data_IF_288573622219
#
_entry.id   IF_288573622219
#
_cell.length_a   1.000
_cell.length_b   1.000
_cell.length_c   1.000
_cell.angle_alpha   90.00
_cell.angle_beta   90.00
_cell.angle_gamma   90.00
#
_symmetry.space_group_name_H-M   'P 1'
#
loop_
_entity.id
_entity.type
_entity.pdbx_description
1 polymer ?
#
# COMPACT_ATOMS: atom_id res chain seq x y z
N UNK A 1 12.96 12.75 35.25
CA UNK A 1 13.77 11.94 34.20
C UNK A 1 13.14 10.88 33.24
N UNK A 2 13.39 9.87 34.08
CA UNK A 2 12.58 7.93 33.52
C UNK A 2 10.80 8.83 33.44
N UNK A 3 10.35 9.09 33.93
CA UNK A 3 8.88 9.58 32.91
C UNK A 3 9.13 10.16 31.40
N UNK A 4 9.65 10.98 31.77
CA UNK A 4 9.96 11.65 30.11
C UNK A 4 10.77 10.53 28.80
N UNK A 5 11.46 10.50 29.30
CA UNK A 5 12.25 9.21 28.53
C UNK A 5 11.27 7.51 27.96
N UNK A 6 10.42 7.73 28.73
CA UNK A 6 9.04 6.32 28.36
C UNK A 6 8.17 7.01 27.74
N UNK A 7 8.06 8.57 28.11
CA UNK A 7 7.22 9.31 26.73
C UNK A 7 7.79 8.79 25.42
N UNK A 8 9.27 9.33 25.45
CA UNK A 8 9.73 9.49 24.49
C UNK A 8 9.80 8.20 23.27
N UNK A 9 10.02 7.03 24.46
CA UNK A 9 9.84 6.02 23.39
C UNK A 9 8.82 5.16 23.06
N UNK A 10 7.58 5.29 23.80
CA UNK A 10 6.54 5.51 23.47
C UNK A 10 5.85 6.20 21.89
N UNK A 11 6.39 7.35 22.19
CA UNK A 11 6.11 7.89 20.35
C UNK A 11 7.10 7.46 19.45
N UNK A 12 8.19 7.33 19.39
CA UNK A 12 9.19 6.46 18.85
C UNK A 12 8.60 5.08 18.12
N UNK A 13 8.26 4.19 18.91
CA UNK A 13 7.53 3.29 18.56
C UNK A 13 6.51 3.23 18.34
N UNK A 14 5.21 4.25 18.18
CA UNK A 14 4.33 4.48 17.67
C UNK A 14 4.47 4.88 16.44
N UNK A 15 5.10 5.85 16.19
CA UNK A 15 5.44 6.62 14.63
C UNK A 15 6.02 5.68 13.62
N UNK A 16 6.88 4.63 14.53
CA UNK A 16 7.62 3.54 13.97
C UNK A 16 7.00 2.72 13.21
N UNK A 17 5.80 2.15 13.85
CA UNK A 17 4.83 1.09 13.62
C UNK A 17 3.91 1.63 12.79
N UNK A 18 3.12 2.96 12.42
CA UNK A 18 2.28 3.53 11.97
C UNK A 18 2.95 3.49 10.58
N UNK A 19 5.13 4.09 10.69
CA UNK A 19 5.22 4.47 9.25
C UNK A 19 5.53 2.93 8.51
N UNK A 20 5.71 2.15 9.23
CA UNK A 20 6.03 0.62 8.73
C UNK A 20 4.52 0.00 8.23
N UNK A 21 3.53 0.21 8.67
CA UNK A 21 2.17 -0.19 8.22
C UNK A 21 1.67 0.86 7.19
N UNK A 22 1.78 1.75 7.47
CA UNK A 22 1.60 2.93 5.99
C UNK A 22 2.28 2.48 5.00
N UNK A 23 3.14 2.37 4.70
CA UNK A 23 4.20 2.12 3.59
C UNK A 23 3.77 0.08 3.42
N UNK A 24 3.68 -0.20 4.09
CA UNK A 24 2.97 -1.66 3.86
C UNK A 24 2.01 -1.64 3.14
N UNK A 25 0.57 -0.73 3.38
CA UNK A 25 -0.78 -0.98 3.20
C UNK A 25 -0.62 -0.07 1.33
N UNK A 26 -0.05 0.59 1.77
CA UNK A 26 0.58 1.51 0.57
C UNK A 26 0.94 0.83 -1.01
N UNK A 27 2.02 -0.03 -0.40
CA UNK A 27 2.71 -0.90 -1.41
C UNK A 27 1.49 -1.94 -1.91
N UNK A 28 1.22 -2.65 -0.57
CA UNK A 28 -0.45 -3.78 -1.40
C UNK A 28 -1.48 -3.25 -2.31
N UNK A 29 -2.05 -1.86 -1.88
CA UNK A 29 -2.59 -1.12 -2.65
C UNK A 29 -2.12 -1.43 -4.41
N UNK A 30 -1.03 -0.49 -3.75
CA UNK A 30 -0.20 -0.54 -5.48
C UNK A 30 -0.21 -1.99 -6.10
N UNK A 31 -0.43 -2.73 -5.88
CA UNK A 31 -0.05 -4.24 -5.98
C UNK A 31 -1.47 -4.84 -6.52
N UNK A 32 -2.44 -4.37 -5.59
CA UNK A 32 -3.75 -4.82 -6.31
C UNK A 32 -4.32 -3.78 -7.71
N UNK A 33 -3.83 -2.80 -7.57
CA UNK A 33 -3.90 -1.58 -8.56
C UNK A 33 -2.93 -2.59 -9.78
N UNK A 34 -2.05 -2.78 -10.15
CA UNK A 34 -1.53 -3.90 -11.08
C UNK A 34 -2.01 -5.00 -11.12
N UNK A 35 -2.67 -5.58 -10.48
CA UNK A 35 -3.57 -7.04 -10.25
C UNK A 35 -4.62 -6.36 -11.08
N UNK A 36 -5.23 -5.41 -10.95
CA UNK A 36 -6.72 -4.49 -11.48
C UNK A 36 -6.21 -4.67 -13.10
N UNK A 37 -5.55 -3.64 -13.61
CA UNK A 37 -4.19 -3.44 -14.70
C UNK A 37 -4.55 -4.67 -16.17
N UNK A 38 -3.56 -6.09 -15.16
CA UNK A 38 -3.19 -7.32 -15.20
C UNK A 38 -4.90 -7.63 -15.75
N UNK A 39 -6.07 -7.68 -14.94
CA UNK A 39 -7.51 -8.27 -15.41
C UNK A 39 -8.00 -7.37 -16.62
N UNK A 40 -7.67 -6.76 -16.80
CA UNK A 40 -7.99 -5.44 -17.66
C UNK A 40 -7.29 -5.39 -18.92
N UNK A 41 -5.99 -5.88 -19.04
CA UNK A 41 -4.96 -6.25 -20.35
C UNK A 41 -5.09 -7.71 -20.95
N UNK A 42 -6.01 -8.88 -19.56
CA UNK A 42 -6.57 -10.10 -20.24
C UNK A 42 -7.79 -10.04 -20.34
N UNK A 43 -8.47 -9.22 -20.30
CA UNK A 43 -10.25 -8.95 -20.80
C UNK A 43 -10.46 -8.59 -22.30
N UNK A 44 -9.37 -8.05 -22.49
CA UNK A 44 -9.32 -6.73 -23.82
C UNK A 44 -8.37 -7.88 -24.50
N UNK A 45 -7.05 -8.62 -24.27
CA UNK A 45 -6.34 -9.42 -25.45
C UNK A 45 -6.98 -11.44 -25.37
N UNK A 46 -8.41 -11.14 -24.32
CA UNK A 46 -8.89 -12.76 -24.38
C UNK A 46 -9.44 -12.98 -24.86
N UNK A 47 -10.36 -12.65 -26.04
CA UNK A 47 -11.06 -12.72 -27.11
C UNK A 47 -10.31 -13.04 -28.45
N UNK A 48 -8.80 -12.27 -28.50
CA UNK A 48 -7.99 -12.80 -30.05
C UNK A 48 -7.67 -14.08 -29.79
N UNK A 49 -8.06 -14.83 -28.32
CA UNK A 49 -7.25 -16.73 -28.42
C UNK A 49 -8.59 -17.35 -28.66
N UNK A 50 -10.28 -16.44 -28.38
CA UNK A 50 -10.81 -17.56 -28.50
C UNK A 50 -11.97 -17.35 -29.55
N UNK A 51 -12.22 -16.40 -30.00
CA UNK A 51 -12.35 -15.93 -31.72
C UNK A 51 -11.08 -15.78 -32.42
N UNK A 52 -11.65 -16.07 -33.72
CA UNK A 52 -10.41 -15.84 -34.79
C UNK A 52 -10.91 -13.98 -35.17
N UNK A 53 -11.65 -13.49 -34.55
CA UNK A 53 -12.07 -12.23 -34.69
C UNK A 53 -11.21 -11.05 -33.71
N UNK A 54 -10.98 -9.94 -33.84
CA UNK A 54 -10.40 -8.91 -32.88
C UNK A 54 -11.88 -8.55 -32.40
N UNK A 55 -12.24 -8.48 -30.99
CA UNK A 55 -13.20 -7.97 -30.12
C UNK A 55 -13.63 -6.70 -30.51
N UNK A 56 -14.79 -6.64 -31.10
CA UNK A 56 -15.83 -5.46 -31.52
C UNK A 56 -15.14 -4.03 -30.06
N UNK A 57 -15.06 -2.73 -31.20
CA UNK A 57 -14.40 -2.14 -30.39
C UNK A 57 -14.98 -1.37 -29.52
N UNK A 58 -15.84 -1.76 -29.59
CA UNK A 58 -17.58 -1.52 -28.36
C UNK A 58 -17.35 -2.07 -26.87
N UNK A 59 -16.75 -3.59 -27.33
CA UNK A 59 -16.63 -3.96 -25.76
C UNK A 59 -15.60 -3.96 -25.07
N UNK A 60 -14.27 -3.10 -25.81
CA UNK A 60 -13.22 -3.19 -25.36
C UNK A 60 -13.48 -1.69 -24.41
N UNK A 61 -14.26 -0.84 -25.13
CA UNK A 61 -14.57 0.84 -24.73
C UNK A 61 -15.20 0.52 -23.73
N UNK A 62 -16.49 -0.69 -23.57
CA UNK A 62 -17.40 -1.12 -22.22
C UNK A 62 -16.76 -1.46 -21.06
N UNK A 63 -15.41 -2.52 -21.62
CA UNK A 63 -14.51 -2.56 -20.34
C UNK A 63 -13.58 -1.44 -19.95
N UNK A 64 -13.40 -0.74 -20.68
CA UNK A 64 -12.91 0.41 -20.42
C UNK A 64 -13.61 1.23 -19.51
N UNK A 65 -14.88 1.77 -19.79
CA UNK A 65 -15.77 2.44 -19.02
C UNK A 65 -15.64 1.78 -18.22
N UNK A 66 -16.34 0.49 -17.80
CA UNK A 66 -16.87 -0.11 -16.38
C UNK A 66 -15.61 0.12 -15.36
N UNK A 67 -14.23 0.07 -15.90
CA UNK A 67 -12.83 0.48 -15.01
C UNK A 67 -12.82 1.22 -14.44
N UNK A 68 -13.68 2.42 -15.00
CA UNK A 68 -14.11 3.54 -14.01
C UNK A 68 -15.09 3.83 -12.52
N UNK A 69 -15.53 2.43 -12.84
CA UNK A 69 -16.59 2.32 -11.90
C UNK A 69 -15.39 1.64 -10.51
N UNK A 70 -14.27 1.21 -10.70
CA UNK A 70 -13.54 0.64 -9.23
C UNK A 70 -12.92 2.28 -9.10
N UNK A 71 -13.17 2.65 -7.51
CA UNK A 71 -13.12 3.35 -6.64
C UNK A 71 -11.18 4.04 -7.10
N UNK A 72 -11.03 5.17 -7.16
CA UNK A 72 -9.59 5.53 -7.80
C UNK A 72 -9.55 5.95 -8.81
N UNK A 73 -9.69 5.48 -9.94
CA UNK A 73 -9.52 4.80 -11.11
C UNK A 73 -9.80 6.58 -11.79
N UNK A 74 -8.90 7.30 -12.58
CA UNK A 74 -9.20 8.34 -12.99
C UNK A 74 -9.18 8.16 -14.56
N UNK A 75 -8.63 7.44 -15.20
CA UNK A 75 -8.74 6.89 -16.78
C UNK A 75 -7.98 5.47 -16.91
N UNK A 76 -8.21 4.79 -18.22
CA UNK A 76 -7.67 3.80 -18.77
C UNK A 76 -8.26 4.07 -19.99
N UNK A 77 -6.46 4.10 -20.92
CA UNK A 77 -6.05 4.01 -22.22
C UNK A 77 -5.92 2.93 -22.97
N UNK A 78 -6.30 2.58 -24.22
CA UNK A 78 -5.25 2.15 -25.12
C UNK A 78 -4.28 3.07 -26.12
N UNK A 79 -3.62 2.59 -26.19
CA UNK A 79 -2.69 3.86 -27.18
C UNK A 79 -2.15 3.17 -28.21
N UNK A 80 -1.40 4.16 -29.25
CA UNK A 80 -0.50 3.63 -30.09
C UNK A 80 0.76 4.51 -30.04
N UNK A 81 1.87 3.31 -29.70
CA UNK A 81 3.14 4.21 -29.43
C UNK A 81 3.98 4.85 -30.56
N UNK A 82 3.61 4.45 -31.94
CA UNK A 82 4.06 4.61 -33.23
C UNK A 82 3.66 6.44 -33.53
N UNK A 83 2.62 6.45 -33.29
CA UNK A 83 1.96 8.11 -33.73
C UNK A 83 1.41 8.56 -32.40
N UNK A 84 2.00 8.08 -31.14
CA UNK A 84 1.54 8.93 -29.96
C UNK A 84 -0.01 9.30 -30.29
N UNK A 85 -1.01 8.19 -30.29
CA UNK A 85 -2.34 8.75 -30.09
C UNK A 85 -3.25 7.89 -29.40
N UNK A 86 -4.43 8.14 -28.33
CA UNK A 86 -5.39 7.33 -27.93
C UNK A 86 -6.23 6.74 -28.69
N UNK A 87 -6.09 5.08 -28.80
CA UNK A 87 -6.65 4.39 -30.04
C UNK A 87 -8.44 4.43 -29.47
N UNK A 88 -7.90 4.28 -27.89
CA UNK A 88 -9.22 3.95 -27.36
C UNK A 88 -9.26 4.12 -25.86
N UNK A 89 -10.52 5.13 -25.03
CA UNK A 89 -10.26 5.80 -23.57
C UNK A 89 -11.77 5.63 -23.53
N UNK A 90 -11.49 5.29 -21.51
CA UNK A 90 -12.42 5.11 -20.82
C UNK A 90 -13.35 6.31 -20.98
N UNK A 91 -12.83 8.09 -21.41
CA UNK A 91 -13.42 8.86 -21.58
C UNK A 91 -13.52 9.19 -23.23
N UNK A 92 -14.67 8.77 -23.87
CA UNK A 92 -14.54 9.16 -25.59
C UNK A 92 -13.94 9.83 -25.92
N UNK A 93 -14.08 11.06 -25.45
CA UNK A 93 -13.53 12.39 -25.88
C UNK A 93 -11.90 12.77 -26.08
N UNK A 94 -11.59 11.74 -25.25
CA UNK A 94 -10.14 11.36 -25.31
C UNK A 94 -9.43 10.78 -26.48
N UNK A 95 -10.08 9.87 -26.82
CA UNK A 95 -10.35 8.67 -28.19
C UNK A 95 -9.63 10.04 -29.52
N UNK A 96 -8.55 9.58 -30.04
CA UNK A 96 -8.00 10.53 -31.52
C UNK A 96 -6.99 11.36 -30.87
N UNK A 97 -7.06 11.74 -29.49
CA UNK A 97 -5.75 12.99 -29.45
C UNK A 97 -4.42 12.44 -28.61
N UNK A 98 -3.88 13.11 -29.08
CA UNK A 98 -2.14 13.02 -29.21
C UNK A 98 -1.51 13.17 -28.22
N UNK A 99 -1.03 12.13 -27.53
CA UNK A 99 0.10 12.43 -26.19
C UNK A 99 1.08 12.54 -26.57
N UNK A 100 1.81 13.50 -25.49
CA UNK A 100 2.92 14.05 -25.33
C UNK A 100 3.70 13.30 -24.40
N UNK A 101 3.37 12.91 -23.49
CA UNK A 101 4.25 12.51 -22.31
C UNK A 101 3.98 10.34 -22.17
N UNK A 102 4.36 10.01 -23.12
CA UNK A 102 3.68 8.55 -22.77
C UNK A 102 4.72 7.65 -21.78
N UNK A 103 3.85 6.92 -21.06
CA UNK A 103 4.81 5.87 -20.13
C UNK A 103 5.43 5.16 -20.81
N UNK A 104 6.49 4.58 -20.01
CA UNK A 104 7.22 3.66 -20.62
C UNK A 104 6.57 1.86 -20.85
N UNK A 105 6.63 1.20 -22.04
CA UNK A 105 5.96 -0.07 -22.01
C UNK A 105 6.87 -1.11 -21.64
N UNK A 106 6.70 -1.70 -21.06
CA UNK A 106 7.05 -3.19 -20.57
C UNK A 106 6.21 -3.85 -20.66
N UNK A 107 6.62 -5.23 -20.95
CA UNK A 107 5.88 -6.77 -20.80
C UNK A 107 5.24 -6.88 -19.19
N UNK A 108 6.06 -6.08 -18.26
CA UNK A 108 5.98 -6.10 -16.87
C UNK A 108 5.05 -4.92 -16.90
N UNK A 109 4.15 -4.27 -15.54
CA UNK A 109 3.45 -3.43 -15.26
C UNK A 109 4.73 -2.17 -15.05
N UNK A 110 4.60 -1.41 -15.40
CA UNK A 110 5.35 -0.30 -15.02
C UNK A 110 4.98 0.96 -14.56
N UNK A 111 4.93 1.42 -12.92
CA UNK A 111 4.54 2.09 -12.18
C UNK A 111 5.35 3.84 -12.27
N UNK A 112 4.46 5.17 -12.23
CA UNK A 112 5.49 5.85 -12.24
C UNK A 112 4.47 7.19 -11.54
N UNK A 113 4.96 8.23 -11.19
CA UNK A 113 4.22 9.29 -10.51
C UNK A 113 3.65 10.35 -11.88
N UNK A 114 2.44 10.80 -11.82
CA UNK A 114 1.63 11.58 -12.70
C UNK A 114 1.04 12.59 -12.21
N UNK A 115 0.27 13.56 -13.20
CA UNK A 115 -0.44 14.42 -13.00
C UNK A 115 -1.24 14.52 -13.45
N UNK A 116 -2.57 14.44 -13.32
CA UNK A 116 -4.26 14.35 -13.81
C UNK A 116 -4.84 15.20 -13.70
N UNK A 117 -5.21 16.02 -14.35
CA UNK A 117 -6.40 17.54 -13.89
C UNK A 117 -5.98 17.93 -12.63
N UNK A 118 -4.75 18.40 -12.51
CA UNK A 118 -3.95 18.97 -11.84
C UNK A 118 -3.79 17.79 -10.05
N UNK A 119 -4.49 16.95 -10.21
CA UNK A 119 -4.40 15.96 -9.49
C UNK A 119 -3.19 15.10 -9.30
N UNK A 120 -2.33 14.20 -8.00
CA UNK A 120 -1.11 13.43 -8.33
C UNK A 120 -1.55 12.05 -8.38
N UNK A 121 -1.24 11.25 -9.27
CA UNK A 121 -1.84 9.99 -9.48
C UNK A 121 -0.37 9.00 -9.45
N UNK A 122 -0.97 7.73 -9.58
CA UNK A 122 0.23 6.97 -10.18
C UNK A 122 -0.67 6.13 -11.40
N UNK A 123 0.37 6.46 -12.67
CA UNK A 123 0.38 5.80 -13.78
C UNK A 123 0.88 4.49 -13.79
N UNK A 124 -0.12 3.19 -14.26
CA UNK A 124 0.23 2.30 -14.77
C UNK A 124 0.32 2.24 -16.11
N UNK A 125 1.41 1.30 -16.38
CA UNK A 125 1.19 0.85 -17.95
C UNK A 125 1.82 -0.33 -18.38
N UNK A 126 0.86 -1.03 -18.91
CA UNK A 126 1.27 -2.15 -19.68
C UNK A 126 1.09 -2.85 -21.35
N UNK A 127 1.93 -3.29 -21.78
CA UNK A 127 1.72 -4.33 -23.01
C UNK A 127 1.02 -5.57 -23.03
N UNK A 128 0.11 -5.04 -23.05
CA UNK A 128 -0.67 -6.45 -23.54
C UNK A 128 -0.39 -7.71 -24.27
N UNK A 129 -0.92 -8.63 -23.92
CA UNK A 129 0.12 -10.11 -24.96
C UNK A 129 -0.54 -9.72 -26.00
N UNK A 130 -1.68 -9.72 -26.99
CA UNK A 130 -1.53 -9.35 -28.35
C UNK A 130 -0.96 -7.73 -28.70
N UNK A 131 -0.24 -6.92 -27.90
CA UNK A 131 0.64 -5.85 -28.32
C UNK A 131 0.09 -4.58 -28.36
N UNK A 132 -1.49 -4.67 -27.72
CA UNK A 132 -2.05 -3.16 -27.13
C UNK A 132 -1.79 -2.84 -26.15
N UNK A 133 -1.13 -1.34 -26.42
CA UNK A 133 -0.60 -0.73 -25.04
C UNK A 133 -1.81 -0.08 -24.10
N UNK A 134 -1.91 -0.66 -22.77
CA UNK A 134 -2.78 0.15 -21.95
C UNK A 134 -2.13 0.95 -20.83
N UNK A 135 -2.75 1.91 -20.44
CA UNK A 135 -2.24 2.98 -19.50
C UNK A 135 -3.28 3.64 -18.76
N UNK A 136 -3.48 3.07 -17.46
CA UNK A 136 -3.83 3.30 -16.20
C UNK A 136 -3.60 4.41 -15.28
N UNK A 137 -4.68 5.56 -15.16
CA UNK A 137 -4.62 6.54 -14.16
C UNK A 137 -4.98 6.29 -12.91
N UNK A 138 -4.46 6.15 -11.33
CA UNK A 138 -5.18 6.02 -10.38
C UNK A 138 -5.20 7.28 -9.66
N UNK A 139 -5.33 7.72 -8.47
CA UNK A 139 -5.96 8.79 -7.87
C UNK A 139 -6.28 7.83 -6.10
N UNK A 140 -4.86 7.95 -5.39
CA UNK A 140 -4.62 7.33 -3.87
C UNK A 140 -4.85 8.34 -3.15
N UNK A 141 -5.68 9.92 -3.44
CA UNK A 141 -6.58 10.92 -2.43
C UNK A 141 -7.21 9.81 -1.21
N UNK A 142 -8.71 9.30 -1.91
CA UNK A 142 -9.18 8.48 -1.15
C UNK A 142 -8.65 7.63 -0.24
N UNK A 143 -8.03 6.83 -0.90
CA UNK A 143 -7.46 5.28 -0.57
C UNK A 143 -6.09 5.76 1.02
N UNK A 144 -5.24 7.08 0.68
CA UNK A 144 -4.35 7.08 1.17
C UNK A 144 -4.55 7.55 2.81
N UNK A 145 -5.81 8.46 2.40
CA UNK A 145 -6.88 8.72 4.19
C UNK A 145 -7.26 7.61 5.09
N UNK A 146 -7.79 7.18 4.30
CA UNK A 146 -7.91 5.22 4.99
C UNK A 146 -6.89 4.49 5.38
N UNK A 147 -5.99 4.53 4.63
CA UNK A 147 -4.52 3.96 5.06
C UNK A 147 -3.81 4.89 6.17
N UNK A 148 -3.74 5.84 6.23
CA UNK A 148 -3.42 6.91 7.19
C UNK A 148 -3.85 6.63 8.65
N UNK A 149 -5.01 6.95 8.60
CA UNK A 149 -5.78 6.99 9.89
C UNK A 149 -5.56 5.04 9.86
N UNK A 150 -6.14 3.93 9.16
CA UNK A 150 -5.98 2.77 9.75
C UNK A 150 -4.39 2.74 10.20
N UNK A 151 -3.55 3.19 9.78
CA UNK A 151 -1.77 2.57 10.24
C UNK A 151 -1.76 3.71 11.44
N UNK A 152 -2.17 4.77 11.67
CA UNK A 152 -2.45 5.76 13.13
C UNK A 152 -2.77 4.59 14.04
N UNK A 153 -4.10 4.29 14.06
CA UNK A 153 -4.94 3.30 14.65
C UNK A 153 -4.27 1.93 15.56
N UNK A 154 -3.42 1.30 14.58
CA UNK A 154 -3.06 0.38 14.36
C UNK A 154 -1.48 0.52 15.68
N UNK A 155 -0.86 1.56 14.58
CA UNK A 155 0.15 2.15 15.15
C UNK A 155 0.23 2.33 17.32
N UNK A 156 -0.96 2.80 17.46
CA UNK A 156 -1.32 3.66 19.04
C UNK A 156 -1.85 1.84 19.42
N UNK A 157 -2.53 1.06 18.91
CA UNK A 157 -3.30 0.04 19.31
C UNK A 157 -1.64 -1.01 19.67
N UNK A 158 -1.10 -0.92 18.82
CA UNK A 158 0.43 -1.67 18.69
C UNK A 158 1.02 -1.72 19.96
N UNK A 159 1.74 -0.58 20.35
CA UNK A 159 2.33 0.68 21.19
C UNK A 159 1.67 0.53 22.59
N UNK A 160 0.36 0.40 22.85
CA UNK A 160 -0.69 -0.17 23.74
C UNK A 160 -0.28 -1.84 24.20
N UNK A 161 -0.20 -2.27 23.37
CA UNK A 161 0.57 -3.88 23.85
C UNK A 161 1.33 -4.39 23.75
N UNK A 162 2.71 -3.22 23.65
CA UNK A 162 3.96 -3.15 24.01
C UNK A 162 3.97 -2.84 25.47
N UNK A 163 3.30 -1.67 25.67
CA UNK A 163 3.67 -1.05 27.23
C UNK A 163 3.07 -2.31 28.31
N UNK A 164 1.67 -2.77 27.58
CA UNK A 164 1.15 -3.62 28.62
C UNK A 164 2.25 -5.27 28.73
N UNK A 165 2.87 -5.61 27.74
CA UNK A 165 3.61 -6.69 27.33
C UNK A 165 4.98 -6.12 28.46
N UNK A 166 5.57 -5.33 28.39
CA UNK A 166 6.75 -4.55 28.89
C UNK A 166 6.09 -4.67 30.63
N UNK A 167 5.26 -4.08 31.34
CA UNK A 167 4.38 -3.93 32.40
C UNK A 167 4.12 -5.79 33.01
N UNK A 168 3.86 -6.72 32.33
CA UNK A 168 3.86 -7.80 32.58
C UNK A 168 5.48 -8.33 32.76
N UNK A 169 6.13 -8.51 31.79
CA UNK A 169 7.47 -8.91 31.91
C UNK A 169 8.10 -8.39 33.24
N UNK A 170 7.79 -7.14 33.31
CA UNK A 170 8.71 -6.79 34.64
C UNK A 170 8.00 -6.77 35.81
N UNK A 171 6.30 -7.56 36.22
CA UNK A 171 5.87 -7.81 37.26
C UNK A 171 6.37 -9.47 37.03
N UNK A 172 6.77 -10.08 36.24
CA UNK A 172 7.71 -11.44 36.27
C UNK A 172 8.56 -11.55 36.59
N UNK A 173 9.29 -10.71 36.48
CA UNK A 173 10.90 -10.69 37.04
C UNK A 173 10.60 -10.10 38.43
N UNK A 174 10.07 -8.77 38.50
CA UNK A 174 9.72 -8.59 40.02
C UNK A 174 9.63 -9.49 41.08
N UNK A 175 8.48 -10.33 40.69
CA UNK A 175 7.82 -11.14 41.84
C UNK A 175 9.09 -12.50 41.80
N UNK A 176 9.64 -13.12 40.76
CA UNK A 176 9.93 -14.15 40.47
C UNK A 176 11.40 -14.35 40.71
N UNK A 177 12.56 -13.05 40.47
CA UNK A 177 13.65 -13.05 40.20
C UNK A 177 14.02 -12.06 41.50
N UNK A 178 13.61 -11.02 41.51
CA UNK A 178 13.91 -9.46 42.45
C UNK A 178 13.61 -9.96 43.59
N UNK A 179 12.40 -10.56 44.11
CA UNK A 179 11.97 -10.47 45.54
C UNK A 179 12.70 -11.50 46.26
N UNK A 180 12.62 -12.52 45.54
CA UNK A 180 13.71 -13.68 46.49
C UNK A 180 14.93 -13.69 46.45
N UNK A 181 15.80 -12.87 45.46
CA UNK A 181 16.84 -12.42 45.72
C UNK A 181 17.00 -11.61 46.57
N UNK A 182 16.13 -10.55 46.92
CA UNK A 182 16.08 -9.73 47.80
C UNK A 182 16.17 -10.39 49.31
N UNK A 183 15.51 -11.01 48.91
CA UNK A 183 15.31 -11.79 50.28
C UNK A 183 16.05 -13.27 50.90
N UNK A 184 17.14 -13.59 49.63
CA UNK A 184 17.94 -14.12 50.13
C UNK A 184 19.42 -13.83 50.40
N UNK A 185 19.60 -12.43 49.92
CA UNK A 185 20.61 -11.20 50.31
C UNK A 185 20.29 -10.32 51.62
N UNK A 186 18.97 -9.98 52.23
CA UNK A 186 18.97 -9.92 53.75
C UNK A 186 18.85 -10.80 54.60
N UNK A 187 18.65 -11.90 54.11
CA UNK A 187 19.18 -13.25 54.75
C UNK A 187 20.15 -13.41 55.60
N UNK A 188 21.15 -13.18 54.42
CA UNK A 188 22.50 -13.40 54.22
C UNK A 188 23.27 -12.02 54.95
N UNK A 189 22.69 -11.48 55.13
CA UNK A 189 23.14 -10.17 55.40
C UNK A 189 23.43 -9.80 56.97
N UNK A 190 21.57 -10.07 58.09
CA UNK A 190 21.58 -10.45 59.16
C UNK A 190 22.30 -11.73 59.38
N UNK A 191 22.85 -12.43 59.31
CA UNK A 191 23.79 -13.68 59.20
C UNK A 191 25.13 -13.29 59.28
N UNK A 192 25.68 -12.57 58.77
CA UNK A 192 26.44 -11.46 58.48
C UNK A 192 26.73 -10.80 60.02
N UNK A 193 25.86 -9.92 60.09
CA UNK A 193 26.12 -8.74 61.20
C UNK A 193 25.68 -9.15 62.20
N UNK A 194 25.05 -11.22 62.28
CA UNK A 194 24.43 -11.42 63.49
C UNK A 194 23.37 -10.79 64.72
N UNK A 195 22.89 -9.90 63.18
CA UNK A 195 21.47 -9.57 63.90
C UNK A 195 20.33 -10.44 64.08
N UNK A 196 19.92 -11.43 64.57
CA UNK A 196 19.43 -12.52 65.17
C UNK A 196 17.91 -11.94 65.52
#
# INVERSE_FOLDING_TARGET
>A
MTSILLVLVGIILTFGVSFGFYQYNFNKTVQEKTHILKIISDAVAGPLLTFREPMHPLVIENVLQKSLEVPGVMFVRSFNDANKTIIISSDPKETGIKIENLPALKKEISVRDGIFNGEKIKEFSIKARDGTNLWMGFSFKDIEKDILINAVVLGVSAAFLIIITILVIFFIFRHFLITPFLSLTTAFEKLKNKDY
#
